data_IF_458271096439
#
_entry.id   IF_458271096439
#
_cell.length_a   1.000
_cell.length_b   1.000
_cell.length_c   1.000
_cell.angle_alpha   90.00
_cell.angle_beta   90.00
_cell.angle_gamma   90.00
#
_symmetry.space_group_name_H-M   'P 1'
#
loop_
_entity.id
_entity.type
_entity.pdbx_description
1 polymer ?
#
# COMPACT_ATOMS: atom_id res chain seq x y z
N UNK A 1 -20.84 34.22 18.72
CA UNK A 1 -21.30 32.60 18.75
C UNK A 1 -22.58 32.93 20.18
N UNK A 2 -23.86 32.42 19.79
CA UNK A 2 -25.26 32.44 20.84
C UNK A 2 -24.66 31.00 21.31
N UNK A 3 -24.54 31.61 23.11
CA UNK A 3 -24.61 30.64 24.22
C UNK A 3 -26.42 29.64 23.62
N UNK A 4 -26.50 28.81 23.10
CA UNK A 4 -27.60 27.99 23.74
C UNK A 4 -28.27 27.94 24.70
N UNK A 5 -29.26 29.01 25.20
CA UNK A 5 -29.85 29.09 26.75
C UNK A 5 -29.98 28.23 27.43
N UNK A 6 -28.77 26.83 27.82
CA UNK A 6 -28.63 26.21 28.64
C UNK A 6 -28.05 26.84 29.98
N UNK A 7 -28.67 26.81 31.02
CA UNK A 7 -28.14 27.40 32.23
C UNK A 7 -26.90 26.75 32.77
N UNK A 8 -26.00 27.66 33.24
CA UNK A 8 -24.43 27.85 33.23
C UNK A 8 -24.02 26.45 34.16
N UNK A 9 -24.23 25.56 33.73
CA UNK A 9 -23.40 24.53 34.83
C UNK A 9 -21.71 24.70 34.92
N UNK A 10 -21.34 24.74 35.83
CA UNK A 10 -20.03 24.63 35.92
C UNK A 10 -19.68 23.59 35.82
N UNK A 11 -18.52 23.44 34.69
CA UNK A 11 -17.89 22.48 34.18
C UNK A 11 -17.00 21.78 35.17
N UNK A 12 -16.46 20.68 35.84
CA UNK A 12 -15.55 19.94 36.49
C UNK A 12 -14.52 19.19 35.45
N UNK A 13 -13.83 18.91 34.23
CA UNK A 13 -13.52 18.22 33.42
C UNK A 13 -12.58 17.31 34.13
N UNK A 14 -11.69 18.14 35.74
CA UNK A 14 -10.82 17.10 36.59
C UNK A 14 -11.81 15.32 37.02
N UNK A 15 -12.57 15.73 37.22
CA UNK A 15 -13.63 14.59 37.46
C UNK A 15 -13.14 13.19 36.67
N UNK A 16 -13.23 13.49 35.53
CA UNK A 16 -12.74 12.41 34.26
C UNK A 16 -11.26 11.74 33.94
N UNK A 17 -10.28 12.41 35.21
CA UNK A 17 -9.00 12.18 35.11
C UNK A 17 -8.19 11.94 36.12
N UNK A 18 -9.44 11.50 37.34
CA UNK A 18 -9.14 11.68 38.98
C UNK A 18 -8.10 10.25 39.26
N UNK A 19 -8.22 9.20 38.51
CA UNK A 19 -6.96 8.34 38.57
C UNK A 19 -7.30 7.33 36.91
N UNK A 20 -6.62 6.37 36.92
CA UNK A 20 -6.41 5.58 35.28
C UNK A 20 -7.83 4.87 35.20
N UNK A 21 -8.33 4.53 36.15
CA UNK A 21 -9.66 3.83 35.45
C UNK A 21 -10.44 4.74 34.77
N UNK A 22 -10.82 5.95 35.87
CA UNK A 22 -11.87 6.70 35.00
C UNK A 22 -11.08 7.54 33.74
N UNK A 23 -10.01 8.06 33.75
CA UNK A 23 -9.42 8.12 32.35
C UNK A 23 -9.26 6.89 31.42
N UNK A 24 -9.45 5.87 31.53
CA UNK A 24 -9.75 4.61 30.50
C UNK A 24 -11.08 4.68 30.19
N UNK A 25 -12.21 5.32 30.94
CA UNK A 25 -13.83 5.11 30.82
C UNK A 25 -13.79 6.43 29.81
N UNK A 26 -13.34 7.54 29.96
CA UNK A 26 -13.56 8.45 29.29
C UNK A 26 -12.02 8.91 28.04
N UNK A 27 -11.74 7.79 27.81
CA UNK A 27 -10.83 7.99 26.62
C UNK A 27 -11.51 7.62 24.95
N UNK A 28 -11.32 8.30 24.18
CA UNK A 28 -11.99 8.79 22.93
C UNK A 28 -11.24 7.91 22.01
N UNK A 29 -9.91 7.95 21.81
CA UNK A 29 -8.76 7.71 20.63
C UNK A 29 -8.37 6.05 21.71
N UNK A 30 -8.33 4.85 21.25
CA UNK A 30 -7.70 3.87 21.63
C UNK A 30 -6.88 2.82 20.23
N UNK A 31 -6.00 2.61 20.34
CA UNK A 31 -5.38 1.55 19.48
C UNK A 31 -5.41 0.56 19.67
N UNK A 32 -5.61 -0.54 18.92
CA UNK A 32 -5.80 -1.92 19.18
C UNK A 32 -5.08 -2.53 17.63
N UNK A 33 -4.71 -3.69 17.93
CA UNK A 33 -3.97 -4.21 16.99
C UNK A 33 -4.93 -4.21 15.33
N UNK A 34 -5.81 -4.53 15.65
CA UNK A 34 -7.04 -4.75 14.74
C UNK A 34 -7.04 -3.12 13.78
N UNK A 35 -6.15 -2.14 14.05
CA UNK A 35 -6.63 -0.87 13.25
C UNK A 35 -5.25 -0.65 13.05
N UNK A 36 -4.06 -1.67 13.18
CA UNK A 36 -3.02 -1.50 12.19
C UNK A 36 -2.83 -2.53 10.89
N UNK A 37 -2.28 -2.20 9.69
CA UNK A 37 -1.68 -2.47 8.85
C UNK A 37 -0.53 -2.53 8.60
N UNK A 38 0.18 -3.66 8.44
CA UNK A 38 1.11 -4.95 8.88
C UNK A 38 2.34 -4.86 7.73
N UNK A 39 2.96 -4.07 7.08
CA UNK A 39 3.71 -3.94 5.45
C UNK A 39 4.72 -4.78 6.01
N UNK A 40 4.77 -6.27 5.04
CA UNK A 40 5.78 -7.16 4.49
C UNK A 40 6.29 -6.91 2.64
N UNK A 41 7.17 -7.76 2.96
CA UNK A 41 8.14 -7.46 1.63
C UNK A 41 8.22 -9.09 0.97
N UNK A 42 7.50 -9.04 0.08
CA UNK A 42 7.77 -10.74 -0.62
C UNK A 42 8.92 -11.20 -1.39
N UNK A 43 9.30 -12.24 -1.94
CA UNK A 43 10.14 -12.23 -2.96
C UNK A 43 9.87 -13.62 -3.59
N UNK A 44 10.03 -13.97 -4.42
CA UNK A 44 9.91 -15.39 -5.15
C UNK A 44 11.20 -16.33 -4.62
N UNK A 45 10.87 -17.72 -4.29
CA UNK A 45 11.47 -18.97 -4.13
C UNK A 45 10.84 -19.11 -2.52
N UNK A 46 11.87 -19.59 -2.28
CA UNK A 46 11.62 -20.61 -0.94
C UNK A 46 12.78 -20.79 0.28
N UNK A 47 12.39 -20.83 1.64
CA UNK A 47 13.49 -20.95 2.57
C UNK A 47 14.19 -18.84 2.60
N UNK A 48 13.64 -18.28 2.45
CA UNK A 48 14.34 -16.80 1.78
C UNK A 48 13.78 -16.02 2.95
N UNK A 49 14.68 -15.53 3.97
CA UNK A 49 14.75 -14.38 4.93
C UNK A 49 16.07 -13.27 4.79
N UNK A 50 15.50 -12.22 3.92
CA UNK A 50 16.55 -11.40 3.63
C UNK A 50 16.64 -10.36 3.91
N UNK A 51 17.07 -9.77 4.92
CA UNK A 51 17.25 -8.63 5.90
C UNK A 51 17.44 -7.58 5.18
N UNK A 52 16.60 -6.70 5.16
CA UNK A 52 17.00 -5.18 4.34
C UNK A 52 17.65 -4.22 5.52
N UNK A 53 18.57 -4.11 5.00
CA UNK A 53 19.98 -2.77 5.66
C UNK A 53 18.93 -2.10 5.50
N UNK A 54 18.29 -1.40 4.85
CA UNK A 54 18.02 0.64 5.77
C UNK A 54 16.54 0.17 6.34
N UNK A 55 16.23 -0.97 6.74
CA UNK A 55 15.09 -0.96 7.40
C UNK A 55 15.12 -2.12 8.48
N UNK A 56 15.87 -1.82 9.67
CA UNK A 56 16.38 -2.65 10.39
C UNK A 56 14.97 -3.66 10.95
N UNK A 57 15.18 -4.76 11.39
CA UNK A 57 14.27 -5.50 11.75
C UNK A 57 13.12 -5.98 10.38
N UNK A 58 13.15 -5.30 9.17
CA UNK A 58 11.98 -5.83 8.12
C UNK A 58 13.19 -6.74 7.30
N UNK A 59 12.53 -7.77 6.88
CA UNK A 59 13.15 -8.88 5.79
C UNK A 59 12.08 -9.28 4.85
N UNK A 60 12.96 -9.33 2.86
CA UNK A 60 12.19 -9.59 2.04
C UNK A 60 11.83 -11.52 2.59
N UNK A 61 10.75 -11.31 2.34
CA UNK A 61 10.19 -12.77 2.86
C UNK A 61 9.82 -13.83 1.70
N UNK A 62 10.48 -14.92 1.37
CA UNK A 62 9.64 -15.88 0.37
C UNK A 62 8.15 -16.21 1.13
N UNK A 63 7.34 -17.20 0.35
CA UNK A 63 6.26 -17.66 0.58
C UNK A 63 6.06 -18.62 1.97
N UNK A 64 6.91 -19.22 2.28
CA UNK A 64 6.61 -19.96 3.03
C UNK A 64 7.21 -18.99 4.58
N UNK A 65 7.88 -18.28 4.35
CA UNK A 65 8.83 -17.30 5.58
C UNK A 65 7.46 -16.26 5.90
N UNK A 66 6.86 -16.11 4.86
CA UNK A 66 5.92 -14.55 4.75
C UNK A 66 4.43 -15.85 5.21
N UNK A 67 4.42 -16.37 5.41
CA UNK A 67 3.21 -17.14 6.22
C UNK A 67 3.79 -17.75 7.28
N UNK A 68 4.64 -17.47 7.69
CA UNK A 68 5.11 -17.88 9.68
C UNK A 68 4.88 -16.55 9.67
N UNK A 69 5.56 -15.50 8.93
CA UNK A 69 5.72 -14.26 9.62
C UNK A 69 3.86 -13.31 10.20
N UNK A 70 3.52 -14.00 8.90
CA UNK A 70 1.72 -13.64 9.12
C UNK A 70 1.09 -14.33 10.43
N UNK A 71 0.96 -15.51 10.37
CA UNK A 71 0.51 -16.10 11.51
C UNK A 71 1.48 -15.63 13.48
N UNK A 72 2.51 -15.49 13.00
CA UNK A 72 2.90 -14.81 14.36
C UNK A 72 2.38 -13.39 14.60
N UNK A 73 2.06 -12.80 13.36
CA UNK A 73 1.66 -11.40 13.39
C UNK A 73 0.00 -11.60 14.08
N UNK A 74 -0.60 -12.45 13.14
CA UNK A 74 -2.02 -12.64 13.47
C UNK A 74 -2.28 -13.55 15.33
N UNK A 75 -1.52 -13.91 15.88
CA UNK A 75 -1.56 -14.48 17.17
C UNK A 75 -0.85 -13.18 17.83
N UNK A 76 -0.80 -12.47 17.43
CA UNK A 76 -0.52 -11.08 18.08
C UNK A 76 -1.75 -9.78 18.07
N UNK A 77 -3.06 -10.36 17.44
CA UNK A 77 -4.08 -9.23 17.11
C UNK A 77 -4.36 -9.02 15.74
N UNK A 78 -3.06 -8.93 14.93
CA UNK A 78 -3.23 -8.21 13.90
C UNK A 78 -4.17 -9.04 12.65
N UNK A 79 -4.86 -8.22 11.70
CA UNK A 79 -5.44 -9.01 10.75
C UNK A 79 -5.83 -8.12 9.81
N UNK A 80 -4.37 -7.27 9.24
CA UNK A 80 -4.37 -6.33 7.74
C UNK A 80 -3.21 -6.81 7.73
N UNK A 81 -2.83 -6.67 6.74
CA UNK A 81 -1.21 -7.13 5.61
C UNK A 81 -1.00 -6.33 4.55
N UNK A 82 -0.44 -5.63 4.35
CA UNK A 82 0.22 -4.91 2.64
C UNK A 82 1.29 -5.48 2.59
N UNK A 83 1.46 -6.21 1.11
CA UNK A 83 2.61 -6.88 0.54
C UNK A 83 2.87 -5.51 -0.35
N UNK A 84 4.09 -6.01 -0.61
CA UNK A 84 4.94 -5.53 -1.43
C UNK A 84 6.05 -6.44 -2.14
N UNK A 85 6.27 -6.45 -3.74
CA UNK A 85 6.88 -7.53 -4.48
C UNK A 85 8.18 -6.90 -4.59
N UNK A 86 9.34 -7.83 -4.09
CA UNK A 86 10.51 -7.66 -5.10
C UNK A 86 10.66 -8.54 -6.25
N UNK A 87 10.64 -7.83 -7.13
CA UNK A 87 10.80 -8.24 -8.05
C UNK A 87 11.91 -8.23 -9.04
N UNK A 88 12.66 -9.72 -9.52
CA UNK A 88 13.80 -9.48 -10.32
C UNK A 88 13.94 -8.93 -11.45
N UNK A 89 15.03 -8.35 -11.92
CA UNK A 89 15.33 -7.86 -13.12
C UNK A 89 15.04 -8.39 -14.44
N UNK A 90 15.36 -9.76 -14.52
CA UNK A 90 15.04 -10.55 -15.81
C UNK A 90 12.86 -10.65 -15.71
N UNK A 91 12.69 -9.97 -15.04
CA UNK A 91 10.83 -10.30 -15.03
C UNK A 91 10.79 -8.79 -15.18
N UNK A 92 11.28 -8.23 -15.34
CA UNK A 92 11.09 -6.54 -15.40
C UNK A 92 11.11 -6.29 -16.55
N UNK A 93 9.63 -5.20 -17.38
CA UNK A 93 9.82 -4.74 -18.39
C UNK A 93 8.92 -3.21 -18.74
N UNK A 94 9.44 -2.54 -19.68
CA UNK A 94 8.69 -1.12 -20.03
C UNK A 94 7.23 -1.12 -19.18
N UNK A 95 6.66 -2.01 -19.63
CA UNK A 95 4.86 -2.00 -19.59
C UNK A 95 4.43 -3.00 -18.11
N UNK A 96 5.47 -3.15 -17.47
CA UNK A 96 5.17 -3.68 -16.47
C UNK A 96 4.35 -5.06 -16.69
N UNK A 97 4.88 -5.95 -17.68
CA UNK A 97 3.67 -6.84 -18.01
C UNK A 97 3.63 -8.33 -17.23
N UNK A 98 4.83 -8.47 -16.47
CA UNK A 98 5.24 -9.55 -15.18
C UNK A 98 3.80 -9.31 -14.12
N UNK A 99 3.14 -8.32 -13.94
CA UNK A 99 2.36 -7.59 -12.85
C UNK A 99 0.82 -8.14 -12.93
N UNK A 100 0.58 -8.86 -14.02
CA UNK A 100 -0.53 -9.58 -14.71
C UNK A 100 -0.64 -10.85 -14.91
N UNK A 101 1.11 -11.39 -14.78
CA UNK A 101 1.18 -12.29 -15.28
C UNK A 101 0.64 -13.57 -14.77
N UNK A 102 0.08 -14.75 -15.08
CA UNK A 102 -0.42 -15.85 -14.74
C UNK A 102 0.71 -16.74 -13.26
N UNK A 103 1.59 -16.29 -13.93
CA UNK A 103 2.95 -16.99 -13.71
C UNK A 103 3.81 -15.77 -11.87
N UNK A 104 3.38 -14.78 -12.06
CA UNK A 104 3.30 -13.95 -10.92
C UNK A 104 3.47 -14.32 -9.69
N UNK A 105 4.59 -14.39 -9.27
CA UNK A 105 4.58 -15.04 -7.56
C UNK A 105 3.51 -14.18 -6.85
N UNK A 106 3.91 -12.80 -6.83
CA UNK A 106 3.26 -12.30 -5.98
C UNK A 106 1.59 -12.47 -5.83
N UNK A 107 0.83 -12.73 -7.07
CA UNK A 107 -0.46 -13.14 -7.06
C UNK A 107 -0.41 -14.58 -6.42
N UNK A 108 0.29 -15.63 -6.64
CA UNK A 108 0.90 -16.93 -5.95
C UNK A 108 0.26 -16.67 -4.82
N UNK A 109 1.32 -16.09 -4.24
CA UNK A 109 1.58 -15.83 -2.82
C UNK A 109 0.29 -14.89 -2.10
N UNK A 110 -0.42 -13.88 -2.93
CA UNK A 110 -1.87 -13.50 -2.00
C UNK A 110 -3.24 -14.92 -1.97
N UNK A 111 -2.93 -15.81 -3.22
CA UNK A 111 -3.80 -16.88 -3.32
C UNK A 111 -3.23 -17.65 -1.74
N UNK A 112 -2.20 -17.77 -1.50
CA UNK A 112 -1.89 -19.25 -0.80
C UNK A 112 -1.78 -18.36 0.78
N UNK A 113 -1.80 -16.95 0.77
CA UNK A 113 -2.15 -16.23 2.62
C UNK A 113 -3.53 -16.40 2.64
N UNK A 114 -4.68 -16.02 1.35
CA UNK A 114 -5.89 -15.95 1.54
C UNK A 114 -6.53 -17.74 1.66
N UNK A 115 -6.07 -18.69 1.13
CA UNK A 115 -6.05 -19.73 1.66
C UNK A 115 -5.85 -20.58 3.38
N UNK A 116 -4.84 -19.59 4.04
CA UNK A 116 -4.63 -20.34 5.20
C UNK A 116 -5.09 -19.20 5.88
N UNK A 117 -5.29 -17.60 5.70
CA UNK A 117 -5.76 -16.91 6.33
C UNK A 117 -7.28 -16.44 5.65
N UNK A 118 -8.22 -17.18 5.16
CA UNK A 118 -9.26 -16.47 4.87
C UNK A 118 -10.23 -15.45 5.38
N UNK A 119 -9.72 -14.51 6.60
CA UNK A 119 -10.21 -14.07 7.49
C UNK A 119 -9.19 -12.58 7.30
N UNK A 120 -8.15 -12.84 7.19
CA UNK A 120 -7.27 -11.62 6.88
C UNK A 120 -7.85 -10.43 5.84
N UNK A 121 -7.50 -8.98 6.26
CA UNK A 121 -7.40 -8.13 4.93
C UNK A 121 -6.59 -8.44 4.55
N UNK A 122 -5.80 -8.69 3.34
CA UNK A 122 -5.16 -8.25 2.45
C UNK A 122 -4.80 -7.29 1.21
N UNK A 123 -4.13 -6.23 1.80
CA UNK A 123 -4.08 -4.88 1.00
C UNK A 123 -2.80 -5.00 -0.17
N UNK A 124 -3.17 -4.86 -1.15
CA UNK A 124 -2.00 -5.06 -2.37
C UNK A 124 -1.49 -3.37 -2.79
N UNK A 125 -0.42 -3.36 -3.54
CA UNK A 125 0.70 -2.28 -4.51
C UNK A 125 0.67 -2.35 -5.53
N UNK A 126 -0.10 -1.16 -6.09
CA UNK A 126 -0.38 -0.68 -7.46
C UNK A 126 0.44 0.35 -8.15
N UNK A 127 1.72 0.11 -8.46
CA UNK A 127 2.52 0.93 -9.25
C UNK A 127 3.73 0.21 -10.11
N UNK A 128 3.65 0.72 -11.05
CA UNK A 128 4.97 0.13 -12.02
C UNK A 128 6.64 -0.56 -11.41
N UNK A 129 6.99 0.87 -10.78
CA UNK A 129 8.22 0.27 -10.43
C UNK A 129 8.86 -0.95 -10.08
N UNK A 130 8.46 -1.68 -9.15
CA UNK A 130 8.40 -3.01 -8.72
C UNK A 130 8.93 -3.99 -10.13
N UNK A 131 7.85 -4.10 -11.10
CA UNK A 131 7.93 -4.81 -12.15
C UNK A 131 8.47 -3.81 -13.23
N UNK A 132 8.65 -2.47 -13.41
CA UNK A 132 9.48 -1.39 -14.62
C UNK A 132 10.90 -1.88 -14.88
N UNK A 133 11.41 -2.05 -15.92
CA UNK A 133 12.84 -2.08 -16.23
C UNK A 133 13.15 -0.46 -16.01
N UNK A 134 12.48 0.45 -16.75
CA UNK A 134 12.98 1.99 -16.25
C UNK A 134 12.97 1.99 -14.62
N UNK A 135 12.64 1.55 -13.32
CA UNK A 135 11.98 2.09 -12.10
C UNK A 135 10.90 3.04 -11.70
N UNK A 136 10.38 3.61 -12.96
CA UNK A 136 9.50 4.32 -12.37
C UNK A 136 8.06 3.89 -12.45
N UNK A 137 6.97 4.53 -11.82
CA UNK A 137 5.79 4.20 -11.45
C UNK A 137 4.75 4.33 -12.38
N UNK A 138 5.50 4.93 -13.94
CA UNK A 138 4.79 4.57 -14.88
C UNK A 138 5.45 4.39 -16.42
N UNK A 139 4.71 4.50 -17.68
CA UNK A 139 5.57 4.57 -18.62
C UNK A 139 6.36 5.18 -18.92
N UNK A 140 7.67 4.95 -19.41
CA UNK A 140 8.79 5.97 -19.57
C UNK A 140 8.89 5.99 -21.49
N UNK A 141 8.48 7.34 -22.12
CA UNK A 141 8.58 7.55 -23.42
C UNK A 141 9.92 7.77 -23.68
N UNK A 142 10.21 7.78 -25.02
CA UNK A 142 11.70 7.58 -25.96
C UNK A 142 12.38 9.52 -25.23
N UNK A 143 11.33 9.99 -24.89
CA UNK A 143 12.06 11.29 -24.73
C UNK A 143 12.40 11.94 -23.31
N UNK A 144 11.99 10.60 -22.06
CA UNK A 144 12.01 10.56 -20.90
C UNK A 144 11.53 10.85 -19.81
N UNK A 145 10.26 11.66 -20.60
CA UNK A 145 8.86 11.73 -19.63
C UNK A 145 7.81 10.40 -19.08
N UNK A 146 7.12 10.53 -18.54
CA UNK A 146 6.26 9.61 -17.70
C UNK A 146 4.87 9.86 -18.66
N UNK A 147 4.68 8.96 -19.50
CA UNK A 147 2.97 8.82 -19.92
C UNK A 147 2.41 8.41 -19.22
N UNK A 148 1.48 9.70 -18.71
CA UNK A 148 0.04 9.75 -17.88
C UNK A 148 -0.88 8.25 -18.43
N UNK A 149 -1.16 8.59 -19.49
CA UNK A 149 -2.45 7.84 -20.57
C UNK A 149 -1.86 6.35 -20.52
N UNK A 150 -0.41 5.99 -20.83
CA UNK A 150 -0.45 4.86 -21.31
C UNK A 150 -0.08 4.26 -20.18
N UNK A 151 0.14 4.38 -19.05
CA UNK A 151 -0.20 4.02 -17.92
C UNK A 151 -1.06 3.40 -17.35
N UNK A 152 -2.63 4.19 -17.16
CA UNK A 152 -3.78 3.99 -17.15
C UNK A 152 -4.51 2.51 -16.75
N UNK A 153 -4.27 2.20 -18.43
CA UNK A 153 -4.91 0.84 -18.70
C UNK A 153 -3.85 -0.48 -18.21
N UNK A 154 -2.72 0.27 -17.70
CA UNK A 154 -1.54 -0.53 -17.21
C UNK A 154 -1.79 -0.94 -15.70
N UNK A 155 -1.82 -0.18 -15.20
CA UNK A 155 -2.33 -0.05 -13.42
C UNK A 155 -4.11 -0.79 -13.51
N UNK A 156 -4.94 -0.65 -14.15
CA UNK A 156 -5.79 -1.18 -14.00
C UNK A 156 -5.67 -2.64 -14.48
N UNK A 157 -5.41 -3.22 -15.53
CA UNK A 157 -4.97 -4.56 -15.52
C UNK A 157 -4.42 -5.07 -14.21
N UNK A 158 -3.37 -4.55 -13.90
CA UNK A 158 -2.61 -5.03 -12.46
C UNK A 158 -3.42 -5.39 -11.14
N UNK A 159 -4.96 -4.44 -11.27
CA UNK A 159 -5.11 -4.05 -9.83
C UNK A 159 -6.55 -4.94 -10.18
N UNK A 160 -6.86 -5.07 -11.45
CA UNK A 160 -8.12 -6.56 -11.30
C UNK A 160 -7.30 -8.07 -11.19
N UNK A 161 -5.67 -8.66 -11.82
CA UNK A 161 -5.32 -9.36 -11.64
C UNK A 161 -5.13 -9.71 -9.85
N UNK A 162 -4.36 -8.49 -9.30
CA UNK A 162 -4.49 -8.46 -8.11
C UNK A 162 -5.89 -8.91 -7.08
N UNK A 163 -7.04 -8.34 -7.50
CA UNK A 163 -8.41 -8.67 -7.01
C UNK A 163 -9.10 -9.73 -6.72
N UNK A 164 -8.38 -10.24 -8.43
CA UNK A 164 -8.73 -11.85 -8.78
C UNK A 164 -7.34 -12.60 -8.09
N UNK A 165 -6.73 -12.55 -7.30
CA UNK A 165 -5.94 -13.37 -6.36
C UNK A 165 -6.05 -12.80 -4.87
N UNK A 166 -7.20 -12.61 -4.65
CA UNK A 166 -7.69 -12.43 -3.07
C UNK A 166 -7.20 -11.47 -2.57
N UNK A 167 -6.52 -10.41 -3.10
CA UNK A 167 -6.92 -8.91 -2.35
C UNK A 167 -8.06 -8.32 -1.71
N UNK A 168 -7.82 -7.89 -0.86
CA UNK A 168 -9.48 -7.19 -0.80
C UNK A 168 -9.67 -5.69 -0.66
N UNK A 169 -8.00 -5.21 -0.97
CA UNK A 169 -7.99 -4.18 -0.96
C UNK A 169 -6.58 -3.61 -2.15
N UNK A 170 -6.88 -2.47 -3.03
CA UNK A 170 -6.17 -2.07 -4.07
C UNK A 170 -5.81 -1.16 -3.57
N UNK A 171 -4.16 -1.18 -3.47
CA UNK A 171 -3.60 0.27 -3.00
C UNK A 171 -2.40 1.28 -4.19
N UNK A 172 -3.61 1.96 -4.86
CA UNK A 172 -2.60 2.80 -5.51
C UNK A 172 -1.73 3.66 -5.57
N UNK A 173 -0.62 3.51 -5.31
CA UNK A 173 0.56 4.42 -4.93
C UNK A 173 2.00 5.20 -6.18
N UNK A 174 0.75 4.91 -7.42
CA UNK A 174 1.59 5.16 -8.47
C UNK A 174 2.02 6.78 -8.86
N UNK A 175 0.86 7.41 -8.73
CA UNK A 175 0.37 9.06 -8.47
C UNK A 175 0.14 9.58 -10.16
N UNK A 176 -0.48 8.74 -10.87
CA UNK A 176 -1.01 8.73 -12.26
C UNK A 176 -2.48 9.35 -11.84
N UNK A 177 -2.85 10.62 -13.28
CA UNK A 177 -4.12 11.58 -12.64
C UNK A 177 -5.10 10.39 -13.39
N UNK A 178 -5.94 10.70 -12.22
CA UNK A 178 -7.20 9.29 -12.97
C UNK A 178 -7.25 8.24 -12.64
N UNK A 179 -6.14 7.92 -12.33
CA UNK A 179 -5.98 6.35 -12.06
C UNK A 179 -6.93 6.09 -11.39
N UNK A 180 -7.64 6.56 -10.00
CA UNK A 180 -8.37 5.74 -9.02
C UNK A 180 -9.75 5.19 -9.93
N UNK A 181 -10.54 6.52 -10.85
CA UNK A 181 -11.44 6.34 -11.76
C UNK A 181 -11.38 4.74 -12.67
N UNK A 182 -10.59 5.18 -13.38
CA UNK A 182 -10.23 3.96 -13.90
C UNK A 182 -9.56 2.68 -13.56
N UNK A 183 -9.26 2.09 -12.43
CA UNK A 183 -9.22 1.41 -11.42
C UNK A 183 -10.38 0.84 -10.49
N UNK A 184 -11.29 1.64 -10.59
CA UNK A 184 -12.78 1.20 -10.36
C UNK A 184 -13.14 0.77 -11.24
N UNK A 185 -13.48 1.74 -12.10
CA UNK A 185 -14.21 1.02 -13.64
C UNK A 185 -14.12 -0.59 -14.17
N UNK A 186 -12.76 -0.77 -14.07
CA UNK A 186 -12.00 -1.81 -14.17
C UNK A 186 -12.53 -3.04 -13.12
N UNK A 187 -12.18 -2.80 -11.89
CA UNK A 187 -12.76 -3.48 -11.06
C UNK A 187 -14.60 -3.63 -11.17
N UNK A 188 -15.20 -2.46 -11.45
CA UNK A 188 -16.26 -3.28 -11.33
C UNK A 188 -16.81 -4.28 -12.72
N UNK A 189 -16.27 -4.11 -13.87
CA UNK A 189 -16.40 -4.56 -15.04
C UNK A 189 -16.22 -5.69 -15.19
N UNK A 190 -15.02 -6.00 -14.11
CA UNK A 190 -14.40 -7.35 -14.22
C UNK A 190 -15.05 -7.82 -12.60
N UNK A 191 -16.18 -7.80 -12.13
CA UNK A 191 -17.22 -8.35 -11.24
C UNK A 191 -16.15 -8.32 -9.82
N UNK A 192 -15.77 -7.13 -9.38
CA UNK A 192 -14.79 -7.33 -8.54
C UNK A 192 -15.34 -5.89 -7.42
N UNK A 193 -16.52 -5.84 -7.09
CA UNK A 193 -17.40 -4.55 -6.84
C UNK A 193 -17.36 -4.07 -5.22
N UNK A 194 -16.82 -5.48 -5.09
CA UNK A 194 -16.46 -5.61 -3.00
C UNK A 194 -15.10 -5.03 -3.00
N UNK A 195 -14.37 -5.30 -4.12
CA UNK A 195 -13.09 -4.94 -3.69
C UNK A 195 -12.42 -3.36 -3.40
N UNK A 196 -11.75 -2.92 -2.40
CA UNK A 196 -11.73 -1.76 -1.95
C UNK A 196 -10.72 -1.25 -2.88
N UNK A 197 -10.37 0.38 -2.75
CA UNK A 197 -9.48 0.71 -3.19
C UNK A 197 -8.42 1.94 -1.72
N UNK A 198 -7.58 1.73 -1.25
CA UNK A 198 -7.00 2.69 -0.43
C UNK A 198 -5.83 3.01 -1.05
N UNK A 199 -6.33 4.75 -1.86
CA UNK A 199 -5.41 5.41 -2.82
C UNK A 199 -4.24 6.11 -1.46
N UNK A 200 -3.06 6.23 -2.29
CA UNK A 200 -2.27 7.20 -1.70
C UNK A 200 -2.44 8.47 -2.48
N UNK A 201 -2.77 9.84 -1.24
CA UNK A 201 -3.70 10.45 -2.10
C UNK A 201 -2.64 11.80 -1.81
N UNK A 202 -1.33 11.49 -1.10
CA UNK A 202 -0.69 12.83 -0.82
C UNK A 202 0.51 12.06 -0.72
N UNK A 203 1.29 11.66 -1.43
CA UNK A 203 2.80 10.91 -2.36
C UNK A 203 3.81 11.66 -2.89
N UNK A 204 4.26 12.34 -1.64
CA UNK A 204 5.46 13.80 -1.67
C UNK A 204 6.64 12.90 -2.25
N UNK A 205 7.49 13.66 -2.90
CA UNK A 205 8.36 13.83 -3.45
C UNK A 205 9.59 13.65 -2.65
N UNK A 206 10.01 12.86 -2.05
CA UNK A 206 10.83 12.77 -0.24
C UNK A 206 11.96 11.99 -0.79
N UNK A 207 13.08 12.04 0.19
CA UNK A 207 14.24 11.53 0.77
C UNK A 207 13.57 10.26 1.50
N UNK A 208 12.60 10.06 2.39
CA UNK A 208 12.19 9.60 3.35
C UNK A 208 11.68 8.02 2.53
N UNK A 209 11.74 7.83 0.91
CA UNK A 209 11.23 7.00 -0.01
C UNK A 209 12.74 5.92 0.21
N UNK A 210 13.89 6.49 0.16
CA UNK A 210 15.16 5.77 0.58
C UNK A 210 15.38 4.91 0.26
N UNK A 211 15.04 3.80 2.07
CA UNK A 211 14.77 3.21 2.22
C UNK A 211 13.79 1.99 1.69
N UNK A 212 12.64 2.51 1.62
CA UNK A 212 11.45 1.65 0.67
C UNK A 212 12.32 1.41 -0.83
N UNK A 213 12.13 1.98 -1.63
CA UNK A 213 13.12 2.10 -2.88
C UNK A 213 14.01 0.96 -2.50
N UNK A 214 14.85 0.51 -2.08
CA UNK A 214 16.18 -0.34 -1.31
C UNK A 214 15.26 -1.63 -1.17
N UNK A 215 13.95 -1.50 -0.27
CA UNK A 215 13.57 -2.58 -0.02
C UNK A 215 12.99 -3.63 -1.30
N UNK A 216 12.42 -2.89 -2.20
CA UNK A 216 11.60 -3.40 -3.15
C UNK A 216 12.66 -3.41 -4.45
N UNK A 217 13.81 -2.62 -4.27
CA UNK A 217 15.14 -2.64 -5.65
C UNK A 217 14.26 -1.78 -7.00
N UNK A 218 13.31 -0.79 -6.77
CA UNK A 218 12.64 -0.07 -7.41
C UNK A 218 13.27 1.43 -7.42
N UNK A 219 14.51 1.54 -7.51
CA UNK A 219 14.96 3.14 -7.52
C UNK A 219 14.96 3.29 -9.09
N UNK A 220 14.76 4.27 -9.70
CA UNK A 220 14.65 5.06 -11.14
C UNK A 220 16.34 4.88 -11.82
N UNK A 221 16.22 4.43 -12.81
CA UNK A 221 17.34 4.36 -13.23
C UNK A 221 18.26 5.82 -14.01
N UNK A 222 16.69 6.43 -13.75
CA UNK A 222 17.05 8.19 -15.01
C UNK A 222 16.07 9.02 -14.14
N UNK A 223 16.78 10.01 -13.97
CA UNK A 223 15.80 11.11 -13.80
C UNK A 223 15.37 10.94 -11.91
N UNK A 224 14.20 11.66 -11.45
CA UNK A 224 13.33 11.65 -10.75
C UNK A 224 11.95 11.28 -10.40
N UNK A 225 11.23 11.45 -9.54
CA UNK A 225 10.07 10.91 -9.36
C UNK A 225 9.22 12.19 -9.22
N UNK A 226 9.58 13.12 -9.20
CA UNK A 226 9.02 14.66 -8.91
C UNK A 226 7.64 15.10 -10.31
N UNK A 227 7.94 14.61 -11.08
CA UNK A 227 7.31 14.84 -11.98
C UNK A 227 5.78 14.26 -12.14
N UNK A 228 5.52 13.39 -10.83
CA UNK A 228 4.28 13.04 -10.62
C UNK A 228 3.95 12.54 -9.10
N UNK A 229 5.25 12.41 -8.36
CA UNK A 229 4.79 12.31 -6.44
C UNK A 229 4.76 14.13 -6.15
N UNK A 230 3.94 14.23 -5.37
CA UNK A 230 3.75 15.69 -4.95
C UNK A 230 4.67 16.49 -4.77
N UNK A 231 4.79 17.61 -4.59
CA UNK A 231 6.02 18.96 -3.73
C UNK A 231 5.31 19.00 -2.42
N UNK A 232 6.19 18.70 -1.63
CA UNK A 232 5.80 18.77 -0.33
C UNK A 232 5.53 20.63 0.08
N UNK A 233 5.92 21.48 -0.57
CA UNK A 233 5.68 22.90 -0.69
C UNK A 233 4.36 23.15 -1.02
N UNK A 234 3.64 22.40 -1.56
CA UNK A 234 1.93 22.91 -2.37
C UNK A 234 0.79 21.67 -1.26
N UNK A 235 0.07 22.74 0.00
CA UNK A 235 -1.07 22.10 0.71
C UNK A 235 -1.90 21.94 -0.22
N UNK A 236 -2.05 22.88 -0.91
CA UNK A 236 -3.44 23.18 -1.77
C UNK A 236 -3.81 22.27 -2.83
N UNK A 237 -2.81 21.54 -3.33
CA UNK A 237 -2.80 19.91 -3.93
C UNK A 237 -3.04 19.23 -3.65
N UNK A 238 -1.92 18.95 -2.24
CA UNK A 238 -2.50 17.50 -1.15
C UNK A 238 -3.59 17.75 -0.41
N UNK A 239 -4.44 18.53 -0.72
CA UNK A 239 -6.14 18.59 0.19
C UNK A 239 -7.02 18.04 -1.38
N UNK A 240 -6.48 18.85 -2.44
CA UNK A 240 -7.00 18.04 -3.91
C UNK A 240 -7.26 16.62 -4.16
N UNK A 241 -5.85 16.48 -3.68
CA UNK A 241 -5.34 14.12 -3.94
C UNK A 241 -6.17 13.96 -2.98
#
# INVERSE_FOLDING_TARGET
>A
METLGLPFQPSRPRRNRRNAAIRGLTRETRLHPEQLIYPLFCVDGAGIEDPIGTLPGMSRLSEDKLLDEIERAWNLGIRNFCLFPMVQDHLKDKTASYSWSEDNFYLRIARSVKARFPECSLMSDVAMDPYSSDGHDGVVTEDGRIDNEATLPILARMAVAQAQAGFDWIGPSDMMDGRIGVIREALDESGHQDTGILAYTAKYASAFYGPFRDALDSAPKSGDKKTYQMDPANVTEALRE
#
